data_IF_461415902711
#
_entry.id   IF_461415902711
#
_cell.length_a   1.000
_cell.length_b   1.000
_cell.length_c   1.000
_cell.angle_alpha   90.00
_cell.angle_beta   90.00
_cell.angle_gamma   90.00
#
_symmetry.space_group_name_H-M   'P 1'
#
loop_
_entity.id
_entity.type
_entity.pdbx_description
1 polymer ?
#
# COMPACT_ATOMS: atom_id res chain seq x y z
N UNK A 1 -22.47 20.81 -76.03
CA UNK A 1 -22.78 20.06 -75.00
C UNK A 1 -21.41 20.06 -74.15
N UNK A 2 -21.31 20.85 -72.80
CA UNK A 2 -20.84 20.92 -71.96
C UNK A 2 -21.30 19.73 -70.56
N UNK A 3 -20.12 19.01 -70.48
CA UNK A 3 -20.14 18.04 -69.45
C UNK A 3 -19.69 18.95 -67.94
N UNK A 4 -20.20 18.96 -66.71
CA UNK A 4 -19.98 19.56 -65.97
C UNK A 4 -19.80 18.11 -64.90
N UNK A 5 -18.18 18.06 -64.29
CA UNK A 5 -17.78 17.32 -63.29
C UNK A 5 -18.41 17.61 -62.30
N UNK A 6 -18.78 17.03 -61.39
CA UNK A 6 -18.86 17.42 -59.81
C UNK A 6 -17.51 16.82 -59.18
N UNK A 7 -17.01 17.78 -58.20
CA UNK A 7 -16.32 17.44 -57.07
C UNK A 7 -16.94 16.37 -56.11
N UNK A 8 -16.63 15.41 -56.36
CA UNK A 8 -17.35 14.70 -54.36
C UNK A 8 -16.18 15.04 -53.15
N UNK A 9 -16.87 15.71 -52.70
CA UNK A 9 -15.79 15.99 -51.06
C UNK A 9 -15.77 14.55 -50.34
N UNK A 10 -14.77 14.28 -49.98
CA UNK A 10 -14.18 13.17 -48.85
C UNK A 10 -14.08 14.18 -48.15
N UNK A 11 -15.09 13.68 -46.75
CA UNK A 11 -15.55 13.79 -45.53
C UNK A 11 -13.83 13.02 -44.57
N UNK A 12 -12.52 13.75 -43.83
CA UNK A 12 -12.35 12.68 -43.05
C UNK A 12 -13.21 12.10 -42.02
N UNK A 13 -13.32 11.14 -41.56
CA UNK A 13 -14.01 10.59 -40.25
C UNK A 13 -12.92 10.88 -39.58
N UNK A 14 -13.14 11.63 -38.47
CA UNK A 14 -12.13 11.66 -37.17
C UNK A 14 -12.70 10.93 -36.32
N UNK A 15 -12.20 9.62 -35.89
CA UNK A 15 -12.44 8.91 -35.33
C UNK A 15 -11.77 9.49 -33.59
N UNK A 16 -12.92 9.90 -33.07
CA UNK A 16 -12.52 10.14 -31.79
C UNK A 16 -11.85 8.89 -30.49
N UNK A 17 -10.84 8.69 -30.58
CA UNK A 17 -10.44 7.43 -29.48
C UNK A 17 -10.48 7.61 -28.02
N UNK A 18 -11.80 7.42 -27.48
CA UNK A 18 -11.92 7.34 -26.28
C UNK A 18 -10.72 6.46 -25.58
N UNK A 19 -9.96 7.36 -25.10
CA UNK A 19 -9.05 6.63 -24.14
C UNK A 19 -9.37 6.52 -22.69
N UNK A 20 -9.53 4.94 -22.40
CA UNK A 20 -10.28 4.65 -21.36
C UNK A 20 -9.53 4.59 -20.36
N UNK A 21 -9.25 5.78 -19.55
CA UNK A 21 -8.20 5.91 -18.10
C UNK A 21 -8.53 5.08 -17.09
N UNK A 22 -8.51 3.98 -17.42
CA UNK A 22 -8.53 2.96 -15.73
C UNK A 22 -8.00 3.55 -14.49
N UNK A 23 -8.70 4.13 -13.57
CA UNK A 23 -8.16 4.79 -12.32
C UNK A 23 -7.09 3.89 -12.11
N UNK A 24 -6.12 4.10 -11.93
CA UNK A 24 -5.04 3.43 -11.08
C UNK A 24 -5.23 2.88 -9.44
N UNK A 25 -6.01 1.45 -9.20
CA UNK A 25 -6.24 1.34 -8.12
C UNK A 25 -5.17 1.31 -6.37
N UNK A 26 -5.21 2.83 -6.03
CA UNK A 26 -4.55 2.92 -4.86
C UNK A 26 -4.30 1.53 -4.09
N UNK A 27 -3.04 1.56 -3.55
CA UNK A 27 -2.49 -0.20 -3.21
C UNK A 27 -3.34 0.32 -1.72
N UNK A 28 -4.14 -1.12 -0.90
CA UNK A 28 -4.74 -0.73 -0.13
C UNK A 28 -4.24 -1.39 0.88
N UNK A 29 -3.52 -0.92 2.24
CA UNK A 29 -2.58 -1.64 3.69
C UNK A 29 -3.80 -1.66 5.11
N UNK A 30 -3.70 -2.76 4.99
CA UNK A 30 -4.47 -2.82 6.74
C UNK A 30 -3.73 -3.76 7.58
N UNK A 31 -3.39 -3.34 9.01
CA UNK A 31 -2.93 -4.17 9.95
C UNK A 31 -3.30 -5.15 10.48
N UNK A 32 -2.45 -5.91 11.23
CA UNK A 32 -3.29 -6.75 11.68
C UNK A 32 -3.61 -6.27 13.46
N UNK A 33 -4.68 -6.15 13.77
CA UNK A 33 -4.82 -5.67 15.49
C UNK A 33 -4.15 -6.65 16.48
N UNK A 34 -4.39 -8.37 15.93
CA UNK A 34 -3.47 -9.06 16.93
C UNK A 34 -2.48 -10.41 16.29
N UNK A 35 -1.91 -10.92 16.84
CA UNK A 35 -1.33 -12.28 15.86
C UNK A 35 -2.66 -13.28 15.88
N UNK A 36 -2.61 -13.84 14.74
CA UNK A 36 -3.53 -14.24 13.85
C UNK A 36 -2.93 -15.23 12.52
N UNK A 37 -3.17 -16.54 12.18
CA UNK A 37 -3.44 -17.44 11.33
C UNK A 37 -3.59 -16.84 9.95
N UNK A 38 -2.66 -17.16 9.02
CA UNK A 38 -3.06 -17.10 7.69
C UNK A 38 -3.00 -18.18 6.94
N UNK A 39 -3.78 -18.43 5.96
CA UNK A 39 -4.16 -19.62 5.01
C UNK A 39 -4.01 -19.47 3.92
N UNK A 40 -4.47 -20.55 3.39
CA UNK A 40 -4.11 -20.75 1.73
C UNK A 40 -5.32 -21.09 0.83
N UNK A 41 -6.66 -20.94 1.55
CA UNK A 41 -7.88 -20.71 1.22
C UNK A 41 -8.78 -20.03 2.38
N UNK A 42 -10.18 -19.27 1.73
CA UNK A 42 -11.23 -18.50 2.56
C UNK A 42 -11.41 -19.38 3.84
N UNK A 43 -11.29 -19.99 4.92
CA UNK A 43 -11.39 -21.20 5.72
C UNK A 43 -10.78 -21.32 6.58
N UNK A 44 -11.13 -21.21 8.08
CA UNK A 44 -10.53 -21.91 9.27
C UNK A 44 -10.18 -23.82 9.31
N UNK A 45 -10.68 -24.55 8.40
CA UNK A 45 -10.52 -25.64 8.25
C UNK A 45 -9.76 -26.08 6.94
N UNK A 46 -8.85 -24.53 6.14
CA UNK A 46 -7.73 -24.43 5.24
C UNK A 46 -6.07 -24.74 5.82
N UNK A 47 -5.70 -24.83 4.95
CA UNK A 47 -4.35 -25.16 5.44
C UNK A 47 -3.49 -23.73 5.82
N UNK A 48 -3.21 -23.80 7.42
CA UNK A 48 -1.76 -22.55 7.97
C UNK A 48 -0.88 -22.96 7.43
N UNK A 49 -0.59 -21.72 6.48
CA UNK A 49 0.95 -21.14 5.67
C UNK A 49 1.46 -20.60 6.67
N UNK A 50 1.30 -19.33 8.01
CA UNK A 50 1.87 -18.25 8.82
C UNK A 50 1.36 -18.02 9.85
N UNK A 51 1.80 -17.51 10.52
CA UNK A 51 1.52 -16.52 11.47
C UNK A 51 2.06 -15.28 11.50
N UNK A 52 0.87 -14.39 11.56
CA UNK A 52 1.00 -12.60 11.12
C UNK A 52 0.92 -11.92 12.70
N UNK A 53 2.42 -12.04 13.33
CA UNK A 53 2.19 -10.66 14.46
C UNK A 53 1.00 -9.71 14.65
N UNK A 54 0.60 -8.96 15.69
CA UNK A 54 0.37 -8.11 15.73
C UNK A 54 1.05 -6.59 14.95
N UNK A 55 0.20 -5.85 14.41
CA UNK A 55 0.68 -4.83 14.26
C UNK A 55 1.15 -4.82 12.16
N UNK A 56 1.30 -6.12 11.93
CA UNK A 56 2.05 -6.49 10.96
C UNK A 56 0.84 -5.99 9.57
N UNK A 57 1.70 -5.17 8.58
CA UNK A 57 0.67 -4.06 7.98
C UNK A 57 0.70 -5.41 6.49
N UNK A 58 -0.17 -5.63 5.59
CA UNK A 58 -0.56 -6.44 4.83
C UNK A 58 -1.43 -5.35 3.33
N UNK A 59 -0.81 -5.99 2.33
CA UNK A 59 -1.36 -5.14 1.06
C UNK A 59 -2.70 -6.50 0.66
N UNK A 60 -3.87 -5.34 0.64
CA UNK A 60 -5.18 -6.02 0.85
C UNK A 60 -5.36 -6.64 -1.11
N UNK A 61 -5.60 -7.51 -1.53
CA UNK A 61 -5.45 -7.77 -2.73
C UNK A 61 -7.35 -8.77 -3.13
N UNK A 62 -7.99 -8.79 -2.01
CA UNK A 62 -9.21 -9.46 -2.39
C UNK A 62 -9.81 -9.23 -1.02
N UNK A 63 -11.10 -8.61 -1.03
CA UNK A 63 -11.97 -8.10 0.48
C UNK A 63 -13.19 -8.74 0.23
N UNK A 64 -13.43 -9.99 0.74
CA UNK A 64 -14.74 -10.35 0.97
C UNK A 64 -15.60 -10.24 2.45
N UNK A 65 -16.97 -10.33 2.35
CA UNK A 65 -17.81 -10.32 3.87
C UNK A 65 -16.73 -11.20 4.95
N UNK A 66 -16.53 -11.76 4.86
CA UNK A 66 -15.45 -12.80 6.32
C UNK A 66 -13.73 -12.83 5.91
N UNK A 67 -13.75 -12.41 4.70
CA UNK A 67 -12.07 -12.95 4.64
C UNK A 67 -11.46 -12.09 3.74
N UNK A 68 -10.43 -11.82 3.51
CA UNK A 68 -9.19 -10.42 3.01
C UNK A 68 -8.45 -11.69 2.19
N UNK A 69 -7.79 -11.53 1.20
CA UNK A 69 -7.13 -12.08 0.38
C UNK A 69 -5.92 -11.17 0.69
N UNK A 70 -4.82 -11.48 1.26
CA UNK A 70 -3.74 -10.51 1.80
C UNK A 70 -2.37 -10.78 0.90
N UNK A 71 -1.28 -9.55 0.52
CA UNK A 71 0.01 -10.14 0.05
C UNK A 71 1.11 -8.88 1.49
N UNK A 72 1.57 -10.27 2.38
CA UNK A 72 3.16 -9.54 2.88
C UNK A 72 4.37 -9.12 2.08
N UNK A 73 4.89 -8.78 3.32
CA UNK A 73 6.47 -7.84 2.89
C UNK A 73 7.23 -8.85 1.70
N UNK A 74 6.91 -9.91 1.86
CA UNK A 74 7.41 -10.98 1.09
C UNK A 74 6.86 -11.64 0.04
N UNK A 75 6.43 -11.07 -0.45
CA UNK A 75 5.23 -11.36 -1.91
C UNK A 75 4.31 -12.64 -1.48
N UNK A 76 4.54 -12.85 -0.27
CA UNK A 76 3.40 -14.50 0.15
C UNK A 76 2.36 -13.95 0.13
N UNK A 77 0.69 -14.62 -0.65
CA UNK A 77 -0.14 -14.24 -1.05
C UNK A 77 -0.75 -15.62 0.18
N UNK A 78 -1.99 -15.07 1.31
CA UNK A 78 -2.24 -15.75 2.49
C UNK A 78 -4.04 -14.97 2.36
N UNK A 79 -4.76 -15.88 2.61
CA UNK A 79 -6.40 -15.42 3.30
C UNK A 79 -6.13 -15.37 4.76
N UNK A 80 -6.56 -14.05 5.26
CA UNK A 80 -6.60 -13.87 6.94
C UNK A 80 -8.15 -13.62 6.97
N UNK A 81 -8.91 -14.10 8.52
CA UNK A 81 -10.15 -13.91 8.74
C UNK A 81 -10.37 -11.89 8.87
N UNK A 82 -11.32 -11.14 8.49
CA UNK A 82 -11.26 -9.91 8.24
C UNK A 82 -11.47 -9.38 9.71
N UNK A 83 -12.11 -9.96 10.65
CA UNK A 83 -12.24 -9.59 11.97
C UNK A 83 -10.30 -9.13 12.74
N UNK A 84 -9.43 -9.59 11.83
CA UNK A 84 -8.27 -10.08 12.62
C UNK A 84 -7.67 -8.46 12.65
N UNK A 85 -8.35 -8.05 10.84
CA UNK A 85 -7.49 -6.34 10.67
C UNK A 85 -8.15 -5.54 11.62
N UNK A 86 -7.32 -4.67 11.53
CA UNK A 86 -7.39 -3.41 12.67
C UNK A 86 -6.75 -2.97 13.60
N UNK A 87 -6.99 -1.89 14.17
CA UNK A 87 -5.79 -1.45 15.11
C UNK A 87 -5.14 -0.13 14.29
N UNK A 88 -4.07 0.25 14.59
CA UNK A 88 -3.54 1.02 14.51
C UNK A 88 -3.07 1.05 13.08
N UNK A 89 -2.70 1.75 12.43
CA UNK A 89 -1.96 1.88 10.82
C UNK A 89 -0.41 2.00 11.06
N UNK A 90 -0.09 0.84 10.59
CA UNK A 90 1.45 0.29 11.12
C UNK A 90 2.29 0.65 9.42
N UNK A 91 3.63 1.12 9.85
CA UNK A 91 4.12 0.31 8.74
C UNK A 91 5.65 -0.25 8.97
N UNK A 92 6.10 -1.24 8.15
CA UNK A 92 7.49 -2.03 8.70
C UNK A 92 8.36 -1.22 7.80
N UNK A 93 9.76 -1.43 8.10
CA UNK A 93 11.10 -0.86 7.72
C UNK A 93 11.49 -1.88 6.71
N UNK A 94 11.70 -2.09 5.62
CA UNK A 94 12.18 -2.51 4.79
C UNK A 94 13.69 -2.15 4.08
N UNK A 95 13.95 -1.03 4.18
CA UNK A 95 15.71 -0.93 4.09
C UNK A 95 16.17 -1.33 5.56
N UNK A 96 17.80 -2.00 5.30
CA UNK A 96 18.51 -2.57 6.36
C UNK A 96 18.25 -1.19 7.80
N UNK A 97 18.34 -0.28 7.55
CA UNK A 97 18.58 0.63 8.48
C UNK A 97 17.50 1.70 8.11
N UNK A 98 17.10 2.60 8.58
CA UNK A 98 15.95 3.89 8.71
C UNK A 98 15.88 4.75 9.40
N UNK A 99 16.07 6.29 8.90
CA UNK A 99 16.58 7.01 10.29
C UNK A 99 15.35 7.96 10.49
N UNK A 100 15.15 8.10 11.74
CA UNK A 100 13.53 8.73 11.62
C UNK A 100 13.99 10.37 12.53
N UNK A 101 13.99 11.25 12.05
CA UNK A 101 14.31 12.61 12.67
C UNK A 101 12.88 13.44 12.51
N UNK A 102 13.20 14.26 13.68
CA UNK A 102 12.47 15.48 14.07
C UNK A 102 11.36 16.14 13.32
N UNK A 103 11.69 16.70 11.69
CA UNK A 103 11.61 17.43 10.92
C UNK A 103 11.47 16.26 9.26
N UNK A 104 10.57 16.57 9.06
CA UNK A 104 10.61 15.75 7.18
C UNK A 104 11.44 16.38 6.50
N UNK A 105 13.27 16.82 7.24
CA UNK A 105 14.05 16.73 6.20
C UNK A 105 15.56 16.13 6.55
N UNK A 106 16.32 15.87 5.71
CA UNK A 106 17.61 15.30 5.60
C UNK A 106 18.74 15.51 6.49
N UNK A 107 18.54 17.08 6.83
CA UNK A 107 19.57 17.50 7.85
C UNK A 107 19.39 17.54 9.05
N UNK A 108 17.81 16.82 9.31
CA UNK A 108 17.12 17.43 10.85
C UNK A 108 17.55 16.58 11.59
N UNK A 109 17.64 16.71 13.01
CA UNK A 109 18.45 15.73 14.11
C UNK A 109 17.66 14.65 13.98
N UNK A 110 18.38 13.81 14.62
CA UNK A 110 18.02 12.12 14.56
C UNK A 110 17.12 12.23 15.99
N UNK A 111 16.08 11.96 15.70
CA UNK A 111 15.46 10.90 17.05
C UNK A 111 15.91 9.52 17.46
N UNK A 112 16.21 8.59 16.35
CA UNK A 112 16.25 6.94 16.97
C UNK A 112 16.90 6.64 15.35
N UNK A 113 17.41 5.45 15.41
CA UNK A 113 17.69 4.39 14.13
C UNK A 113 16.69 3.17 13.87
N UNK A 114 15.92 2.33 13.12
CA UNK A 114 15.02 1.66 12.53
C UNK A 114 15.59 0.63 11.99
N UNK A 115 15.84 -0.65 12.51
CA UNK A 115 16.30 -1.67 11.45
C UNK A 115 15.34 -2.34 10.76
N UNK A 116 15.64 -3.12 9.65
CA UNK A 116 14.82 -3.71 8.77
C UNK A 116 13.99 -4.70 9.78
N UNK A 117 12.46 -5.03 9.64
CA UNK A 117 11.18 -5.31 10.16
C UNK A 117 10.64 -4.63 11.52
N UNK A 118 11.64 -3.78 11.57
CA UNK A 118 10.87 -2.20 12.94
C UNK A 118 9.21 -2.39 12.34
N UNK A 119 8.26 -2.10 13.34
CA UNK A 119 7.03 -1.76 12.87
C UNK A 119 6.72 -0.44 13.55
N UNK A 120 6.68 0.33 12.42
CA UNK A 120 6.02 1.78 13.35
C UNK A 120 4.76 2.13 13.07
N UNK A 121 4.18 2.65 14.12
CA UNK A 121 2.78 3.36 13.66
C UNK A 121 2.61 4.82 12.83
N UNK A 122 1.82 4.84 11.84
CA UNK A 122 1.90 5.97 11.01
C UNK A 122 0.59 6.71 11.42
N UNK A 123 1.53 7.90 12.18
CA UNK A 123 0.79 8.99 12.87
C UNK A 123 0.18 10.03 12.14
N UNK A 124 0.37 9.86 10.86
CA UNK A 124 -0.32 10.77 9.61
C UNK A 124 -0.10 10.24 8.42
N UNK A 125 -0.43 11.77 7.40
CA UNK A 125 -0.31 11.35 6.08
C UNK A 125 1.29 11.34 5.48
N UNK A 126 1.60 11.04 4.22
CA UNK A 126 2.71 11.28 3.86
C UNK A 126 2.83 12.43 3.32
N UNK A 127 3.93 13.84 3.75
CA UNK A 127 3.61 15.69 3.17
C UNK A 127 4.16 14.52 1.88
N UNK A 128 4.13 16.02 1.23
CA UNK A 128 4.46 16.11 -0.37
C UNK A 128 6.00 16.05 -0.52
N UNK A 129 7.07 15.51 -0.35
CA UNK A 129 8.37 15.47 -0.48
C UNK A 129 8.85 14.09 0.39
N UNK A 130 7.91 13.49 0.07
CA UNK A 130 7.70 11.86 0.88
C UNK A 130 8.74 11.18 2.15
N UNK A 131 8.11 12.42 3.23
CA UNK A 131 8.32 11.81 4.85
C UNK A 131 6.95 11.64 5.10
N UNK A 132 6.85 10.25 6.00
CA UNK A 132 6.17 9.58 6.48
C UNK A 132 6.26 9.77 8.25
N UNK A 133 5.23 10.83 8.94
CA UNK A 133 5.60 10.50 10.32
C UNK A 133 4.82 9.43 10.93
N UNK A 134 6.06 8.77 11.86
CA UNK A 134 5.63 7.85 12.47
C UNK A 134 6.04 7.66 13.87
N UNK A 135 5.50 6.54 15.17
CA UNK A 135 5.71 6.69 16.12
C UNK A 135 6.15 5.31 16.22
N UNK A 136 7.36 5.11 17.52
CA UNK A 136 7.62 3.99 17.73
C UNK A 136 6.86 3.30 19.06
N UNK A 137 6.55 1.57 19.69
CA UNK A 137 5.94 1.43 20.47
C UNK A 137 6.46 2.03 21.83
N UNK A 138 7.33 2.52 22.15
CA UNK A 138 8.20 2.86 22.88
C UNK A 138 7.88 4.87 23.55
N UNK A 139 7.08 5.15 22.61
CA UNK A 139 6.73 6.72 22.34
C UNK A 139 7.40 7.12 21.82
N UNK A 140 8.61 7.60 21.00
CA UNK A 140 9.06 8.10 20.08
C UNK A 140 8.80 8.35 18.98
N UNK A 141 8.76 9.41 18.47
CA UNK A 141 8.62 9.38 17.43
C UNK A 141 8.66 10.88 16.15
N UNK A 142 8.55 11.02 15.21
CA UNK A 142 9.70 11.88 14.20
C UNK A 142 9.28 11.23 12.77
N UNK A 143 9.87 11.48 11.29
CA UNK A 143 10.03 11.69 10.47
C UNK A 143 10.84 10.37 9.81
N UNK A 144 10.51 9.97 8.70
CA UNK A 144 11.00 8.79 7.76
C UNK A 144 10.52 8.89 6.54
N UNK A 145 11.82 8.09 5.44
CA UNK A 145 11.73 8.23 4.26
C UNK A 145 10.41 7.48 3.74
N UNK A 146 9.35 7.77 2.99
CA UNK A 146 8.71 6.22 3.06
C UNK A 146 8.88 5.22 2.10
N UNK A 147 9.73 5.55 0.94
CA UNK A 147 10.38 4.48 0.09
C UNK A 147 11.29 3.47 1.06
N UNK A 148 11.59 4.04 2.46
CA UNK A 148 12.37 2.85 2.70
C UNK A 148 11.07 2.32 4.03
N UNK A 149 9.90 1.81 3.74
CA UNK A 149 8.45 1.36 4.27
C UNK A 149 8.00 0.43 3.57
N UNK A 150 7.44 -0.46 4.30
CA UNK A 150 5.90 -1.22 3.89
C UNK A 150 4.77 -0.94 4.24
N UNK A 151 3.84 -1.07 3.57
CA UNK A 151 2.56 -1.11 4.26
C UNK A 151 2.04 0.80 4.23
N UNK A 152 2.01 1.45 3.09
CA UNK A 152 1.51 2.64 2.89
C UNK A 152 0.68 2.63 1.85
#
# INVERSE_FOLDING_TARGET
>A
MKLRLRPSGWLPAAGLLLALAHPAAALEYRSTGRAVLLYDAPSTAAGKIAIAGSGLPLEVIVDTEAWVKVRDHSGRLAWIEKAALGGARTVMVKAESSIVRQQPRGDAEIVFRAARGVLLEATGDMDSYGWLPVKHADGLAGWLPVHEVWGR
#
